data_IF_105057214690
#
_entry.id   IF_105057214690
#
_cell.length_a   1.000
_cell.length_b   1.000
_cell.length_c   1.000
_cell.angle_alpha   90.00
_cell.angle_beta   90.00
_cell.angle_gamma   90.00
#
_symmetry.space_group_name_H-M   'P 1'
#
loop_
_entity.id
_entity.type
_entity.pdbx_description
1 polymer ?
#
# COMPACT_ATOMS: atom_id res chain seq x y z
N UNK A 1 -34.18 -21.09 -0.05
CA UNK A 1 -33.30 -21.27 1.02
C UNK A 1 -32.44 -20.95 0.48
N UNK A 2 -32.13 -19.37 1.11
CA UNK A 2 -30.87 -18.47 0.42
C UNK A 2 -29.67 -19.09 1.28
N UNK A 3 -28.16 -19.12 0.98
CA UNK A 3 -27.45 -19.88 1.81
C UNK A 3 -26.89 -18.79 2.19
N UNK A 4 -26.75 -19.16 3.86
CA UNK A 4 -26.38 -18.46 5.10
C UNK A 4 -24.88 -18.52 5.49
N UNK A 5 -24.41 -18.21 3.85
CA UNK A 5 -22.94 -17.90 3.80
C UNK A 5 -22.79 -16.82 4.54
N UNK A 6 -21.65 -17.25 5.85
CA UNK A 6 -21.08 -16.08 6.35
C UNK A 6 -20.21 -15.52 5.39
N UNK A 7 -20.23 -13.77 5.27
CA UNK A 7 -19.47 -13.98 3.83
C UNK A 7 -17.42 -14.07 4.61
N UNK A 8 -17.11 -13.98 3.22
CA UNK A 8 -15.65 -14.60 3.52
C UNK A 8 -15.03 -13.35 4.34
N UNK A 9 -14.02 -13.30 5.20
CA UNK A 9 -13.34 -12.74 6.03
C UNK A 9 -12.57 -11.88 5.01
N UNK A 10 -12.65 -10.31 5.48
CA UNK A 10 -11.59 -9.19 4.81
C UNK A 10 -10.62 -10.02 4.33
N UNK A 11 -10.26 -9.68 2.60
CA UNK A 11 -8.95 -10.42 1.70
C UNK A 11 -7.72 -9.97 2.30
N UNK A 12 -7.14 -9.44 3.58
CA UNK A 12 -6.36 -9.01 3.67
C UNK A 12 -5.90 -9.59 5.11
N UNK A 13 -6.21 -10.78 6.05
CA UNK A 13 -6.06 -11.54 6.68
C UNK A 13 -4.74 -12.34 6.25
N UNK A 14 -3.75 -12.33 7.10
CA UNK A 14 -2.88 -13.29 7.76
C UNK A 14 -3.44 -14.21 8.66
N UNK A 15 -3.29 -15.64 8.06
CA UNK A 15 -4.38 -16.49 8.00
C UNK A 15 -4.30 -17.33 9.41
N UNK A 16 -3.49 -16.61 10.78
CA UNK A 16 -2.95 -16.98 11.80
C UNK A 16 -4.31 -17.07 13.40
N UNK A 17 -5.05 -16.15 13.03
CA UNK A 17 -5.84 -15.65 14.11
C UNK A 17 -7.39 -15.77 14.10
N UNK A 18 -8.28 -16.51 14.24
CA UNK A 18 -9.69 -16.39 14.30
C UNK A 18 -10.34 -14.93 14.35
N UNK A 19 -11.25 -14.38 13.22
CA UNK A 19 -11.65 -12.97 13.79
C UNK A 19 -12.64 -13.14 14.45
N UNK A 20 -12.47 -12.56 15.45
CA UNK A 20 -13.51 -11.77 16.89
C UNK A 20 -13.66 -10.69 16.43
N UNK A 21 -14.94 -10.44 15.96
CA UNK A 21 -15.34 -8.81 15.85
C UNK A 21 -15.58 -8.48 17.07
N UNK A 22 -15.88 -8.75 18.18
CA UNK A 22 -15.73 -8.11 19.41
C UNK A 22 -15.11 -7.59 20.24
N UNK A 23 -13.80 -7.92 19.92
CA UNK A 23 -12.53 -7.32 20.92
C UNK A 23 -11.39 -6.90 19.29
N UNK A 24 -10.36 -6.40 19.83
CA UNK A 24 -9.81 -5.91 19.02
C UNK A 24 -8.17 -6.76 19.53
N UNK A 25 -7.65 -7.65 17.88
CA UNK A 25 -6.69 -8.19 18.61
C UNK A 25 -5.52 -7.54 18.91
N UNK A 26 -4.06 -8.11 18.70
CA UNK A 26 -3.19 -6.91 19.62
C UNK A 26 -2.39 -6.06 18.17
N UNK A 27 -2.50 -6.82 17.29
CA UNK A 27 -2.30 -5.15 15.89
C UNK A 27 -3.26 -4.31 15.89
N UNK A 28 -4.42 -4.13 16.24
CA UNK A 28 -5.38 -3.22 16.49
C UNK A 28 -5.34 -2.45 17.76
N UNK A 29 -5.14 -2.86 18.97
CA UNK A 29 -4.92 -2.40 20.10
C UNK A 29 -3.33 -1.42 20.00
N UNK A 30 -2.87 -1.67 19.16
CA UNK A 30 -1.21 -0.71 18.63
C UNK A 30 -2.01 0.34 18.05
N UNK A 31 -2.82 0.17 17.02
CA UNK A 31 -3.68 1.28 16.61
C UNK A 31 -4.55 2.42 17.40
N UNK A 32 -5.46 1.31 18.17
CA UNK A 32 -5.86 2.34 19.18
C UNK A 32 -5.03 3.08 19.87
N UNK A 33 -4.34 2.50 20.48
CA UNK A 33 -3.33 3.27 21.30
C UNK A 33 -2.85 4.14 20.85
N UNK A 34 -2.56 4.47 19.24
CA UNK A 34 -2.24 5.53 18.67
C UNK A 34 -3.03 6.36 18.69
N UNK A 35 -4.33 6.24 18.70
CA UNK A 35 -5.44 7.16 18.31
C UNK A 35 -5.39 8.51 18.76
N UNK A 36 -5.48 8.62 20.07
CA UNK A 36 -5.50 10.35 20.54
C UNK A 36 -4.27 11.07 19.86
N UNK A 37 -3.01 10.20 19.60
CA UNK A 37 -2.13 10.93 19.28
C UNK A 37 -1.88 11.85 17.91
N UNK A 38 -2.21 10.55 16.80
CA UNK A 38 -2.52 10.44 15.71
C UNK A 38 -3.95 12.00 15.07
N UNK A 39 -5.10 11.84 16.15
CA UNK A 39 -5.67 12.46 16.16
C UNK A 39 -5.50 14.16 16.39
N UNK A 40 -4.34 14.28 17.48
CA UNK A 40 -3.37 15.30 17.44
C UNK A 40 -2.47 15.83 16.31
N UNK A 41 -2.39 15.22 15.45
CA UNK A 41 -1.46 15.44 14.41
C UNK A 41 -2.85 15.38 13.24
N UNK A 42 -3.95 15.52 13.02
CA UNK A 42 -4.84 16.00 12.27
C UNK A 42 -4.93 14.70 11.30
N UNK A 43 -5.07 13.41 11.88
CA UNK A 43 -5.41 12.50 11.13
C UNK A 43 -6.26 11.18 12.18
N UNK A 44 -7.91 10.88 11.94
CA UNK A 44 -8.78 10.21 12.84
C UNK A 44 -9.09 8.68 12.06
N UNK A 45 -8.63 8.07 12.61
CA UNK A 45 -8.70 6.52 12.50
C UNK A 45 -10.25 5.97 12.67
N UNK A 46 -10.42 4.98 12.26
CA UNK A 46 -12.39 4.86 12.02
C UNK A 46 -12.43 4.19 13.57
N UNK A 47 -13.62 4.46 14.09
CA UNK A 47 -14.83 4.17 15.30
C UNK A 47 -14.24 3.16 16.25
N UNK A 48 -14.07 2.15 15.34
CA UNK A 48 -13.15 0.57 15.73
C UNK A 48 -11.94 0.88 17.03
N UNK A 49 -10.88 1.93 16.57
CA UNK A 49 -10.17 2.10 17.03
C UNK A 49 -9.82 3.14 18.04
N UNK A 50 -10.94 3.67 18.23
CA UNK A 50 -11.46 4.89 19.62
C UNK A 50 -10.68 4.06 20.94
N UNK A 51 -10.29 5.07 21.89
CA UNK A 51 -10.38 4.34 23.22
C UNK A 51 -11.26 4.20 23.82
N UNK A 52 -11.91 2.73 24.52
CA UNK A 52 -12.95 2.69 24.85
C UNK A 52 -14.54 2.15 23.89
N UNK A 53 -13.30 1.69 22.14
CA UNK A 53 -14.42 1.52 21.94
C UNK A 53 -15.31 0.41 22.20
N UNK A 54 -16.79 0.15 22.04
CA UNK A 54 -18.34 -0.64 22.13
C UNK A 54 -18.69 -0.91 20.32
N UNK A 55 -18.32 -2.09 20.42
CA UNK A 55 -19.43 -2.65 19.02
C UNK A 55 -20.07 -2.22 18.79
N UNK A 56 -20.72 -1.32 17.94
CA UNK A 56 -21.64 -0.56 17.31
C UNK A 56 -22.96 -1.59 17.30
N UNK A 57 -22.91 -2.72 16.86
CA UNK A 57 -23.80 -4.01 16.54
C UNK A 57 -24.49 -4.23 18.00
N UNK A 58 -24.12 -4.00 19.47
CA UNK A 58 -24.25 -4.26 20.57
C UNK A 58 -25.17 -3.99 21.02
N UNK A 59 -26.48 -4.33 21.80
CA UNK A 59 -27.89 -3.78 22.28
C UNK A 59 -28.66 -3.72 20.84
N UNK A 60 -28.79 -3.78 19.66
CA UNK A 60 -29.07 -3.38 18.32
C UNK A 60 -29.58 -4.79 17.62
N UNK A 61 -30.51 -4.91 16.43
CA UNK A 61 -30.40 -5.98 15.62
C UNK A 61 -29.63 -6.01 14.91
N UNK A 62 -28.71 -5.28 14.20
CA UNK A 62 -27.69 -5.41 13.43
C UNK A 62 -26.81 -6.40 13.62
N UNK A 63 -26.11 -6.89 12.68
CA UNK A 63 -24.82 -7.83 12.29
C UNK A 63 -24.28 -6.96 12.41
N UNK A 64 -22.45 -8.07 12.74
CA UNK A 64 -21.44 -7.31 13.17
C UNK A 64 -21.16 -6.52 11.22
N UNK A 65 -21.39 -7.44 10.43
CA UNK A 65 -20.58 -6.95 9.15
C UNK A 65 -21.98 -6.32 8.44
N UNK A 66 -22.79 -5.68 9.14
CA UNK A 66 -23.28 -4.34 8.61
C UNK A 66 -23.01 -2.87 9.25
N UNK A 67 -22.05 -3.10 9.92
CA UNK A 67 -21.72 -2.64 10.89
C UNK A 67 -19.99 -1.88 10.06
N UNK A 68 -19.47 -0.88 10.13
CA UNK A 68 -18.39 -0.58 9.52
C UNK A 68 -17.24 -0.77 10.82
N UNK A 69 -17.72 -0.43 11.97
CA UNK A 69 -16.55 -1.12 12.84
C UNK A 69 -16.65 -2.28 13.39
N UNK A 70 -17.15 -3.39 12.39
CA UNK A 70 -17.30 -4.48 12.20
C UNK A 70 -16.16 -4.88 11.30
N UNK A 71 -15.43 -4.59 10.84
CA UNK A 71 -14.02 -4.86 9.49
C UNK A 71 -12.93 -4.31 10.70
N UNK A 72 -12.10 -5.21 11.04
CA UNK A 72 -10.16 -5.00 11.22
C UNK A 72 -9.76 -4.94 9.92
N UNK A 73 -8.34 -4.24 10.64
CA UNK A 73 -6.85 -4.41 9.20
C UNK A 73 -6.64 -5.59 9.81
N UNK A 74 -5.31 -6.10 9.17
CA UNK A 74 -4.01 -6.46 9.87
C UNK A 74 -2.97 -6.44 9.58
N UNK A 75 -2.26 -6.37 9.96
CA UNK A 75 -0.77 -5.64 9.93
C UNK A 75 -0.19 -4.49 10.23
N UNK A 76 0.68 -3.62 8.98
CA UNK A 76 1.46 -2.44 9.08
C UNK A 76 0.68 -1.68 8.62
N UNK A 77 -0.76 -1.42 7.89
CA UNK A 77 -1.43 -0.62 7.16
C UNK A 77 -2.16 -0.30 7.85
N UNK A 78 -3.39 1.16 7.71
CA UNK A 78 -4.61 1.40 8.22
C UNK A 78 -4.96 2.13 7.36
N UNK A 79 -6.02 2.61 7.05
CA UNK A 79 -6.70 4.06 6.83
C UNK A 79 -7.16 4.99 7.69
N UNK A 80 -7.09 6.19 7.67
CA UNK A 80 -7.54 7.30 8.55
C UNK A 80 -8.24 8.70 7.43
N UNK A 81 -8.93 9.56 7.98
CA UNK A 81 -9.29 10.74 7.51
C UNK A 81 -8.33 11.62 8.03
N UNK A 82 -7.86 12.31 7.31
CA UNK A 82 -7.30 13.57 6.70
C UNK A 82 -8.22 14.69 7.68
N UNK A 83 -7.98 15.40 8.87
CA UNK A 83 -9.09 15.77 9.44
C UNK A 83 -9.20 17.66 8.61
N UNK A 84 -8.42 17.86 8.12
CA UNK A 84 -8.52 19.44 7.45
C UNK A 84 -9.04 19.47 6.06
N UNK A 85 -9.39 18.78 5.60
CA UNK A 85 -9.68 18.31 4.12
C UNK A 85 -11.00 17.12 4.18
N UNK A 86 -10.36 16.24 4.90
CA UNK A 86 -11.65 14.73 5.13
C UNK A 86 -11.51 13.98 3.80
N UNK A 87 -9.77 14.01 3.38
CA UNK A 87 -9.25 13.10 2.47
C UNK A 87 -9.29 12.20 3.10
N UNK A 88 -9.55 10.44 2.23
CA UNK A 88 -9.08 9.03 3.36
C UNK A 88 -7.72 9.12 2.77
N UNK A 89 -7.06 8.95 3.85
CA UNK A 89 -5.41 8.33 3.84
C UNK A 89 -5.25 6.89 4.09
N UNK A 90 -3.82 6.76 3.80
CA UNK A 90 -3.23 5.66 4.24
C UNK A 90 -2.27 5.79 4.85
N UNK A 91 -2.21 5.26 6.45
CA UNK A 91 -1.05 5.32 7.42
C UNK A 91 -0.48 3.83 7.29
N UNK A 92 0.87 3.64 7.34
CA UNK A 92 1.98 2.34 7.44
C UNK A 92 3.29 2.65 8.11
N UNK A 93 3.37 1.89 9.51
CA UNK A 93 4.13 1.53 10.32
C UNK A 93 5.26 1.22 9.10
N UNK A 94 6.39 2.38 9.23
CA UNK A 94 7.86 2.16 8.55
C UNK A 94 8.53 2.06 9.99
N UNK A 95 9.15 0.82 9.60
CA UNK A 95 10.51 0.38 10.53
C UNK A 95 11.78 0.69 10.38
N UNK A 96 12.46 1.54 11.28
CA UNK A 96 13.61 2.42 11.20
C UNK A 96 14.69 0.76 11.41
N UNK A 97 14.92 -0.12 10.58
CA UNK A 97 15.78 -1.00 10.33
C UNK A 97 17.20 -0.83 10.36
N UNK A 98 18.31 -1.28 10.37
CA UNK A 98 19.18 -0.83 10.19
C UNK A 98 19.52 -1.00 8.46
N UNK A 99 20.02 0.13 8.02
CA UNK A 99 20.27 0.16 6.73
C UNK A 99 18.84 0.71 5.88
N UNK A 100 17.50 0.42 6.37
CA UNK A 100 16.68 0.60 5.92
C UNK A 100 16.24 2.35 5.52
N UNK A 101 16.32 2.93 4.44
CA UNK A 101 15.74 4.59 3.57
C UNK A 101 14.32 4.46 3.12
N UNK A 102 13.66 4.02 3.68
CA UNK A 102 12.06 4.10 2.93
C UNK A 102 11.80 5.16 3.56
N UNK A 103 11.29 6.07 4.51
CA UNK A 103 11.08 7.41 4.54
C UNK A 103 12.22 8.25 4.08
N UNK A 104 13.17 8.15 3.96
CA UNK A 104 14.10 8.95 3.13
C UNK A 104 13.99 9.22 1.41
N UNK A 105 13.69 7.75 1.22
CA UNK A 105 13.31 7.78 -0.72
C UNK A 105 12.03 8.10 -0.52
N UNK A 106 10.83 8.07 0.11
CA UNK A 106 9.46 8.32 0.05
C UNK A 106 9.72 9.84 -0.12
N UNK A 107 10.46 10.36 0.86
CA UNK A 107 10.54 11.46 1.12
C UNK A 107 11.02 12.50 -0.05
N UNK A 108 12.12 11.81 -0.35
CA UNK A 108 12.91 12.40 -1.82
C UNK A 108 12.02 12.72 -3.15
N UNK A 109 11.86 11.47 -3.26
CA UNK A 109 10.54 11.40 -4.39
C UNK A 109 8.80 12.76 -3.89
N UNK A 110 8.87 12.61 -3.08
CA UNK A 110 7.62 13.67 -2.54
C UNK A 110 7.97 15.00 -2.06
N UNK A 111 9.39 15.31 -2.86
CA UNK A 111 9.68 16.92 -2.77
C UNK A 111 9.51 17.74 -3.51
N UNK A 112 9.20 19.17 -3.46
CA UNK A 112 8.63 19.83 -4.24
C UNK A 112 9.03 19.73 -5.71
N UNK A 113 10.27 19.84 -5.89
CA UNK A 113 10.74 19.77 -6.93
C UNK A 113 10.51 18.14 -7.98
N UNK A 114 10.37 17.40 -7.33
CA UNK A 114 10.16 16.21 -8.10
C UNK A 114 8.66 15.43 -7.91
N UNK A 115 7.73 15.91 -7.16
CA UNK A 115 6.04 15.76 -7.82
C UNK A 115 5.78 16.74 -8.59
N UNK A 116 6.20 17.85 -9.22
CA UNK A 116 5.63 18.04 -10.03
C UNK A 116 6.03 17.63 -12.01
N UNK A 117 6.96 16.46 -11.40
CA UNK A 117 7.72 15.81 -12.52
C UNK A 117 6.46 14.76 -13.00
N UNK A 118 5.93 14.67 -14.11
CA UNK A 118 4.60 13.55 -14.25
C UNK A 118 5.37 12.38 -14.72
N UNK A 119 6.52 11.84 -15.10
CA UNK A 119 7.10 10.59 -14.63
C UNK A 119 7.50 10.33 -13.40
N UNK A 120 7.14 10.81 -12.20
CA UNK A 120 7.54 10.59 -11.06
C UNK A 120 6.05 9.78 -10.50
N UNK A 121 6.21 8.08 -10.94
CA UNK A 121 5.47 7.51 -10.20
C UNK A 121 5.81 6.98 -9.17
N UNK A 122 6.25 6.98 -8.52
CA UNK A 122 6.24 6.84 -6.69
C UNK A 122 5.49 7.18 -5.85
N UNK A 123 4.72 6.29 -4.84
CA UNK A 123 3.44 7.27 -4.19
C UNK A 123 4.23 8.09 -3.02
N UNK A 124 3.71 9.30 -3.35
CA UNK A 124 3.67 10.38 -2.19
C UNK A 124 3.39 10.23 -1.02
N UNK A 125 4.10 10.75 -0.26
CA UNK A 125 4.55 10.77 1.08
C UNK A 125 4.02 12.19 1.50
N UNK A 126 2.41 11.72 2.01
CA UNK A 126 2.36 13.49 2.78
C UNK A 126 2.58 13.99 3.84
N UNK A 127 2.67 12.87 4.31
CA UNK A 127 3.33 13.10 6.25
C UNK A 127 4.29 12.05 6.22
N UNK A 128 5.25 12.15 7.62
CA UNK A 128 6.25 11.30 8.18
C UNK A 128 6.69 11.71 9.69
N UNK A 129 5.70 10.97 10.64
CA UNK A 129 4.90 11.27 11.60
C UNK A 129 6.19 10.23 12.58
N UNK A 130 6.95 11.32 13.41
CA UNK A 130 7.71 10.05 14.36
C UNK A 130 6.86 9.56 15.73
N UNK A 131 6.78 8.26 15.65
CA UNK A 131 5.84 7.76 17.23
C UNK A 131 6.59 8.23 18.49
N UNK A 132 5.64 9.14 19.30
CA UNK A 132 6.64 9.06 20.58
C UNK A 132 6.63 8.08 21.81
N UNK A 133 8.58 8.38 21.86
CA UNK A 133 8.73 6.88 22.83
C UNK A 133 9.18 5.78 22.15
N UNK A 134 8.94 5.65 20.80
CA UNK A 134 9.48 4.66 19.58
C UNK A 134 10.16 5.63 18.55
N UNK A 135 11.37 5.70 18.78
CA UNK A 135 12.54 5.39 17.64
C UNK A 135 12.62 4.97 16.83
N UNK A 136 11.95 3.93 16.68
CA UNK A 136 12.28 2.62 15.83
C UNK A 136 10.72 2.34 14.78
N UNK A 137 10.31 3.92 14.76
CA UNK A 137 8.96 3.83 14.04
C UNK A 137 8.71 5.11 13.83
N UNK A 138 8.37 4.87 12.52
CA UNK A 138 7.97 6.36 11.71
C UNK A 138 6.61 5.73 11.01
N UNK A 139 5.62 6.32 11.39
CA UNK A 139 4.18 6.35 10.66
C UNK A 139 4.17 7.18 9.66
N UNK A 140 4.28 6.67 7.75
CA UNK A 140 4.07 7.26 6.73
C UNK A 140 2.64 7.67 6.44
N UNK A 141 2.37 8.83 5.84
CA UNK A 141 1.03 8.68 5.56
C UNK A 141 0.98 9.45 4.01
N UNK A 142 0.15 8.54 3.43
CA UNK A 142 0.04 8.21 1.99
C UNK A 142 -1.09 8.11 0.84
N UNK A 143 -1.49 8.39 -0.03
CA UNK A 143 -2.58 8.12 -0.83
C UNK A 143 -3.34 6.85 -0.49
N UNK A 144 -4.82 6.18 0.08
CA UNK A 144 -5.73 5.44 -0.32
C UNK A 144 -5.72 4.85 -1.23
N UNK A 145 -4.43 3.77 -1.93
CA UNK A 145 -4.52 3.31 -2.98
C UNK A 145 -5.24 1.84 -3.36
N UNK A 146 -5.78 1.32 -4.52
CA UNK A 146 -6.19 0.48 -4.58
C UNK A 146 -5.04 -1.02 -5.18
N UNK A 147 -4.63 -2.02 -5.67
CA UNK A 147 -4.14 -2.94 -6.16
C UNK A 147 -4.14 -2.33 -7.72
N UNK A 148 -3.09 -2.56 -8.59
CA UNK A 148 -3.20 -1.88 -9.99
C UNK A 148 -3.79 -2.44 -10.78
N UNK A 149 -4.13 -3.66 -10.68
CA UNK A 149 -5.48 -4.57 -11.35
C UNK A 149 -7.15 -4.93 -10.68
N UNK A 150 -6.99 -3.77 -9.85
CA UNK A 150 -8.48 -3.90 -8.88
C UNK A 150 -9.08 -2.74 -9.21
N UNK A 151 -10.43 -2.52 -10.03
CA UNK A 151 -10.83 -3.18 -10.71
C UNK A 151 -10.33 -3.67 -11.84
N UNK A 152 -10.48 -5.34 -12.64
CA UNK A 152 -10.27 -5.74 -13.76
C UNK A 152 -9.64 -4.85 -14.75
N UNK A 153 -8.47 -4.73 -15.49
CA UNK A 153 -8.59 -3.91 -16.50
C UNK A 153 -9.56 -4.84 -17.89
N UNK A 154 -9.72 -3.85 -18.94
CA UNK A 154 -11.01 -4.40 -19.78
C UNK A 154 -10.48 -4.11 -20.67
N UNK A 155 -9.60 -3.40 -21.34
CA UNK A 155 -9.01 -3.38 -22.68
C UNK A 155 -7.27 -3.70 -22.83
N UNK A 156 -6.94 -4.29 -23.79
CA UNK A 156 -5.64 -3.87 -24.03
C UNK A 156 -4.91 -2.80 -24.21
N UNK A 157 -5.54 -1.75 -24.64
CA UNK A 157 -5.27 0.12 -24.51
C UNK A 157 -5.63 0.05 -22.79
N UNK A 158 -5.79 -0.61 -21.94
CA UNK A 158 -5.32 -0.10 -20.39
C UNK A 158 -4.26 -0.71 -19.75
N UNK A 159 -4.04 -1.80 -20.68
CA UNK A 159 -2.83 -2.75 -20.27
C UNK A 159 -1.78 -1.56 -20.77
N UNK A 160 -1.95 -1.65 -21.54
CA UNK A 160 -0.63 -1.13 -22.69
C UNK A 160 -0.26 0.39 -21.75
N UNK A 161 -1.16 1.59 -21.48
CA UNK A 161 -0.92 2.53 -20.43
C UNK A 161 -0.43 2.40 -18.97
N UNK A 162 -0.94 1.17 -18.26
CA UNK A 162 -0.43 0.57 -17.69
C UNK A 162 1.45 0.01 -17.57
N UNK A 163 1.84 -0.84 -18.68
CA UNK A 163 3.09 -0.71 -18.81
C UNK A 163 3.89 0.35 -19.20
N UNK A 164 3.19 1.25 -19.97
CA UNK A 164 3.99 2.74 -20.01
C UNK A 164 3.88 3.16 -18.69
N UNK A 165 3.28 3.81 -17.83
CA UNK A 165 3.28 3.94 -16.75
C UNK A 165 4.63 3.11 -15.58
N UNK A 166 4.22 2.01 -15.70
CA UNK A 166 4.70 0.92 -15.10
C UNK A 166 6.46 1.40 -15.16
N UNK A 167 7.06 1.29 -16.37
CA UNK A 167 8.59 1.69 -17.02
C UNK A 167 8.88 2.50 -16.96
N UNK A 168 7.79 4.15 -17.32
CA UNK A 168 7.92 5.45 -17.05
C UNK A 168 9.02 5.55 -15.49
N UNK A 169 7.50 5.16 -14.54
CA UNK A 169 8.23 5.17 -13.11
C UNK A 169 9.36 4.36 -12.90
N UNK A 170 9.79 3.49 -13.50
CA UNK A 170 10.74 2.68 -13.00
C UNK A 170 12.24 3.50 -13.61
N UNK A 171 12.45 3.91 -14.93
CA UNK A 171 12.85 4.76 -15.44
C UNK A 171 13.56 5.82 -14.52
N UNK A 172 12.42 6.26 -14.15
CA UNK A 172 12.28 8.00 -13.31
C UNK A 172 13.38 7.26 -11.89
N UNK A 173 12.63 6.42 -11.35
CA UNK A 173 13.80 6.12 -10.30
C UNK A 173 15.76 5.88 -10.76
N UNK A 174 15.56 4.98 -11.28
CA UNK A 174 16.77 4.77 -12.02
C UNK A 174 17.27 6.46 -12.41
N UNK A 175 16.91 6.99 -13.07
CA UNK A 175 17.34 8.15 -13.20
C UNK A 175 18.17 9.38 -12.22
N UNK A 176 17.29 9.12 -11.20
CA UNK A 176 17.43 9.45 -9.63
C UNK A 176 18.57 8.26 -9.23
N UNK A 177 18.97 7.56 -9.91
CA UNK A 177 20.00 6.45 -8.72
C UNK A 177 19.26 5.64 -7.45
N UNK A 178 18.44 5.60 -7.63
CA UNK A 178 17.29 4.96 -6.55
C UNK A 178 16.58 3.50 -7.41
N UNK A 179 17.27 2.28 -6.90
CA UNK A 179 16.55 1.19 -6.83
C UNK A 179 15.84 1.03 -6.00
N UNK A 180 14.56 0.15 -6.85
CA UNK A 180 12.60 -0.17 -5.94
C UNK A 180 13.43 -1.68 -5.42
N UNK A 181 14.29 -2.48 -5.98
CA UNK A 181 14.75 -3.90 -5.90
C UNK A 181 13.24 -4.76 -5.48
N UNK A 182 12.28 -4.40 -5.51
CA UNK A 182 10.65 -5.31 -5.21
C UNK A 182 10.08 -4.74 -6.27
N UNK A 183 10.24 -4.92 -7.29
CA UNK A 183 9.05 -4.08 -8.36
C UNK A 183 7.98 -5.40 -8.76
N UNK A 184 7.44 -6.17 -7.71
CA UNK A 184 6.30 -7.26 -8.43
C UNK A 184 4.90 -6.38 -7.81
N UNK A 185 3.83 -7.28 -8.15
CA UNK A 185 2.72 -7.07 -8.33
C UNK A 185 1.78 -6.38 -7.30
N UNK A 186 2.49 -6.90 -6.17
CA UNK A 186 2.16 -6.50 -4.64
C UNK A 186 2.48 -4.98 -4.46
N UNK A 187 3.66 -4.05 -5.03
CA UNK A 187 4.23 -2.65 -4.89
C UNK A 187 3.66 -2.11 -5.51
N UNK A 188 2.42 -2.68 -6.65
CA UNK A 188 2.19 -1.79 -7.86
C UNK A 188 0.69 -1.17 -7.70
N UNK A 189 0.44 0.03 -7.02
CA UNK A 189 -0.87 0.61 -6.78
C UNK A 189 -1.53 1.64 -7.91
N UNK A 190 -3.06 1.59 -8.04
CA UNK A 190 -3.52 2.77 -8.84
C UNK A 190 -4.18 3.75 -7.53
N UNK A 191 -4.51 4.88 -8.12
CA UNK A 191 -5.25 5.79 -7.50
C UNK A 191 -6.48 5.78 -8.14
N UNK A 192 -7.46 5.05 -7.12
CA UNK A 192 -8.76 4.99 -7.11
C UNK A 192 -9.67 5.95 -7.75
N UNK A 193 -9.24 7.29 -7.65
CA UNK A 193 -10.03 8.32 -7.08
C UNK A 193 -10.74 8.69 -8.66
N UNK A 194 -10.40 8.35 -9.95
CA UNK A 194 -10.91 8.76 -11.20
C UNK A 194 -11.85 7.83 -11.22
N UNK A 195 -11.59 6.76 -10.91
CA UNK A 195 -12.67 5.37 -10.61
C UNK A 195 -13.92 5.53 -10.01
N UNK A 196 -13.73 5.77 -8.74
CA UNK A 196 -15.00 5.49 -7.65
C UNK A 196 -15.18 7.18 -7.29
N UNK A 197 -16.55 7.53 -7.76
CA UNK A 197 -16.96 8.63 -7.44
C UNK A 197 -17.48 8.60 -5.93
N UNK A 198 -17.67 7.21 -5.54
CA UNK A 198 -17.89 6.86 -4.06
C UNK A 198 -16.80 5.86 -3.56
N UNK A 199 -15.46 6.80 -2.33
CA UNK A 199 -14.66 5.67 -2.18
C UNK A 199 -15.29 4.19 -1.64
N UNK A 200 -14.40 3.44 -1.62
CA UNK A 200 -14.47 2.21 -1.32
C UNK A 200 -14.05 2.05 0.48
N UNK A 201 -14.92 1.15 1.30
CA UNK A 201 -13.75 0.60 2.71
C UNK A 201 -13.07 0.03 2.58
N UNK A 202 -11.35 0.36 3.00
CA UNK A 202 -10.16 -0.22 3.28
C UNK A 202 -10.07 -1.49 3.79
N UNK A 203 -10.75 -2.03 4.85
CA UNK A 203 -10.58 -3.44 5.38
C UNK A 203 -11.98 -4.39 3.93
N UNK A 204 -13.04 -3.79 3.46
CA UNK A 204 -13.59 -4.36 2.52
C UNK A 204 -14.16 -3.39 1.57
N UNK A 205 -13.13 -3.62 0.70
CA UNK A 205 -12.90 -3.26 -0.54
C UNK A 205 -13.94 -2.92 -2.03
N UNK A 206 -15.09 -4.11 -1.65
CA UNK A 206 -16.65 -4.27 -2.51
C UNK A 206 -17.47 -3.11 -1.69
N UNK A 207 -17.28 -2.31 -0.66
CA UNK A 207 -18.28 -1.93 0.21
C UNK A 207 -17.90 -0.45 -0.13
N UNK A 208 -19.15 0.72 -0.05
CA UNK A 208 -18.75 1.82 0.08
C UNK A 208 -17.70 2.10 1.54
N UNK A 209 -17.27 3.37 1.76
CA UNK A 209 -16.42 3.59 2.77
C UNK A 209 -17.15 3.76 4.25
N UNK A 210 -18.41 4.14 4.25
CA UNK A 210 -19.35 3.80 5.20
C UNK A 210 -20.40 2.74 5.22
N UNK A 211 -19.83 1.50 4.62
CA UNK A 211 -20.52 0.66 4.67
C UNK A 211 -21.82 0.47 3.90
N UNK A 212 -22.35 1.48 3.82
CA UNK A 212 -23.78 1.87 3.16
C UNK A 212 -24.54 0.51 2.12
N UNK A 213 -23.63 0.25 1.83
CA UNK A 213 -24.07 -0.67 0.27
C UNK A 213 -22.71 -0.62 -0.29
N UNK A 214 -22.57 -1.77 -1.73
CA UNK A 214 -21.53 -2.01 -2.59
C UNK A 214 -21.05 -0.63 -3.79
N UNK A 215 -19.75 -0.80 -3.28
CA UNK A 215 -19.24 0.33 -4.09
C UNK A 215 -19.29 0.02 -5.75
N UNK A 216 -19.51 1.33 -6.88
CA UNK A 216 -19.75 0.65 -8.20
C UNK A 216 -18.33 1.79 -8.44
N UNK A 217 -17.59 1.58 -9.47
CA UNK A 217 -16.52 1.87 -10.40
C UNK A 217 -16.83 1.85 -12.00
N UNK A 218 -16.46 3.10 -12.57
CA UNK A 218 -15.78 3.55 -13.70
C UNK A 218 -14.96 2.39 -14.08
N UNK A 219 -14.72 3.15 -15.93
CA UNK A 219 -13.60 2.25 -16.21
C UNK A 219 -12.40 3.22 -16.52
N UNK A 220 -11.18 2.44 -16.65
CA UNK A 220 -10.21 3.53 -16.57
C UNK A 220 -10.16 3.81 -18.25
N UNK A 221 -10.60 3.29 -19.78
CA UNK A 221 -10.48 3.87 -20.86
C UNK A 221 -11.53 5.38 -20.52
N UNK A 222 -12.48 4.98 -20.10
CA UNK A 222 -13.23 6.06 -19.48
C UNK A 222 -12.52 7.24 -18.54
N UNK A 223 -12.04 7.27 -17.87
CA UNK A 223 -11.10 7.35 -16.80
C UNK A 223 -9.96 7.37 -16.50
N UNK A 224 -9.07 7.92 -16.87
CA UNK A 224 -7.87 7.71 -17.02
C UNK A 224 -6.92 7.93 -15.44
N UNK A 225 -6.28 6.87 -15.28
CA UNK A 225 -5.95 6.54 -13.94
C UNK A 225 -4.03 6.61 -13.96
N UNK A 226 -3.74 6.50 -12.70
CA UNK A 226 -2.38 6.97 -12.31
C UNK A 226 -1.66 5.85 -11.72
N UNK A 227 -0.73 5.12 -12.14
CA UNK A 227 -0.03 3.97 -11.11
C UNK A 227 0.71 4.36 -10.34
N UNK A 228 0.76 3.89 -9.31
CA UNK A 228 2.55 3.84 -8.29
C UNK A 228 3.23 3.28 -7.97
N UNK A 229 4.24 2.66 -7.52
CA UNK A 229 5.25 2.15 -7.27
C UNK A 229 5.32 2.47 -6.07
N UNK A 230 4.86 1.52 -4.94
CA UNK A 230 4.86 1.43 -3.14
C UNK A 230 5.92 0.94 -2.38
N UNK A 231 6.14 0.87 -1.21
CA UNK A 231 6.95 -0.18 -0.07
C UNK A 231 8.59 0.71 -0.62
N UNK A 232 8.85 1.47 -0.24
CA UNK A 232 10.57 1.20 -0.31
C UNK A 232 11.45 0.77 0.87
N UNK A 233 10.72 -0.25 1.39
CA UNK A 233 11.24 -0.72 2.44
C UNK A 233 12.98 -1.27 2.39
N UNK A 234 13.55 -2.04 1.07
CA UNK A 234 14.04 -2.75 0.45
C UNK A 234 14.79 -1.41 -0.43
N UNK A 235 14.36 -0.43 -0.46
CA UNK A 235 15.13 0.51 -2.07
C UNK A 235 16.33 0.95 -1.45
N UNK A 236 17.19 1.17 -2.66
CA UNK A 236 18.72 1.83 -2.13
C UNK A 236 18.56 2.78 -3.28
N UNK A 237 19.49 3.73 -2.52
CA UNK A 237 19.82 4.96 -3.44
C UNK A 237 21.49 5.54 -3.13
N UNK A 238 22.05 5.49 -4.43
CA UNK A 238 23.32 5.29 -4.80
C UNK A 238 23.94 6.82 -5.01
N UNK A 239 25.14 7.09 -4.39
CA UNK A 239 26.10 8.52 -5.18
C UNK A 239 25.99 8.24 -6.54
N UNK A 240 26.04 9.21 -7.33
CA UNK A 240 25.88 9.10 -8.78
C UNK A 240 27.73 9.37 -9.16
N UNK A 241 28.33 9.89 -8.25
CA UNK A 241 30.06 9.57 -8.12
C UNK A 241 30.79 8.41 -7.69
N UNK A 242 29.92 7.96 -7.33
CA UNK A 242 30.51 6.46 -6.29
C UNK A 242 30.39 5.81 -7.47
N UNK A 243 31.22 4.17 -7.15
CA UNK A 243 31.41 3.05 -7.55
C UNK A 243 29.82 2.28 -8.24
N UNK A 244 30.36 1.51 -9.36
CA UNK A 244 28.79 0.64 -9.63
C UNK A 244 28.10 0.00 -8.67
N UNK A 245 26.93 0.12 -8.65
CA UNK A 245 26.03 -0.40 -7.07
C UNK A 245 25.84 -2.07 -7.42
N UNK A 246 26.42 -2.33 -6.17
CA UNK A 246 26.37 -3.40 -5.73
C UNK A 246 25.68 -4.07 -4.56
N UNK A 247 24.83 -5.17 -4.82
CA UNK A 247 23.86 -5.56 -3.33
C UNK A 247 23.88 -6.67 -3.11
N UNK A 248 24.29 -7.17 -1.71
CA UNK A 248 23.78 -8.45 -1.52
C UNK A 248 22.50 -8.48 -1.33
N UNK A 249 22.23 -10.13 -1.68
CA UNK A 249 21.04 -11.21 -1.72
C UNK A 249 19.97 -10.58 -0.44
N UNK A 250 18.77 -10.49 -0.31
CA UNK A 250 17.28 -10.04 0.30
C UNK A 250 16.49 -11.43 0.29
N UNK A 251 15.29 -11.66 1.10
CA UNK A 251 14.27 -12.13 0.82
C UNK A 251 13.04 -11.47 -0.38
N UNK A 252 13.48 -12.05 -1.54
CA UNK A 252 12.33 -10.86 -2.83
C UNK A 252 11.51 -12.00 -2.60
N UNK A 253 10.40 -10.80 -2.49
CA UNK A 253 8.65 -11.11 -3.29
C UNK A 253 8.85 -12.02 -4.49
N UNK A 254 9.15 -11.84 -5.59
CA UNK A 254 9.12 -12.93 -6.51
C UNK A 254 10.62 -13.12 -6.32
N UNK A 255 10.65 -14.75 -6.72
CA UNK A 255 11.56 -15.59 -6.35
C UNK A 255 12.23 -16.87 -7.53
N UNK A 256 11.98 -16.04 -8.59
CA UNK A 256 12.60 -16.27 -10.03
C UNK A 256 13.78 -15.65 -10.49
N UNK A 257 14.20 -14.64 -9.80
CA UNK A 257 15.39 -13.60 -10.29
C UNK A 257 16.52 -14.47 -10.16
N UNK A 258 17.04 -14.74 -11.22
CA UNK A 258 18.42 -15.45 -11.77
C UNK A 258 19.53 -14.95 -10.72
N UNK A 259 19.58 -13.73 -10.29
CA UNK A 259 21.23 -13.91 -9.16
C UNK A 259 20.58 -14.51 -8.10
N UNK A 260 19.35 -14.65 -7.69
CA UNK A 260 18.89 -14.96 -6.08
C UNK A 260 18.71 -16.60 -6.03
N UNK A 261 19.16 -17.44 -7.17
CA UNK A 261 19.17 -18.58 -7.38
C UNK A 261 20.57 -19.50 -6.33
N UNK A 262 20.79 -20.06 -5.65
CA UNK A 262 21.29 -21.25 -5.13
C UNK A 262 22.79 -21.02 -5.19
N UNK A 263 23.43 -21.18 -6.34
CA UNK A 263 24.77 -20.50 -6.78
C UNK A 263 25.20 -19.92 -7.22
N UNK A 264 24.92 -18.80 -6.80
CA UNK A 264 25.15 -17.40 -6.69
C UNK A 264 25.30 -16.39 -5.52
N UNK A 265 24.80 -17.30 -4.58
CA UNK A 265 24.40 -16.84 -3.19
C UNK A 265 26.05 -16.51 -2.60
N UNK A 266 26.06 -15.10 -2.19
CA UNK A 266 27.28 -14.30 -2.02
C UNK A 266 27.90 -13.54 -2.95
N UNK A 267 27.37 -13.61 -3.97
CA UNK A 267 27.85 -12.64 -5.35
C UNK A 267 26.88 -11.58 -5.39
N UNK A 268 27.67 -10.49 -4.73
CA UNK A 268 26.42 -9.28 -5.23
C UNK A 268 26.24 -8.94 -6.97
N UNK A 269 25.04 -8.31 -7.07
CA UNK A 269 24.60 -7.72 -8.08
C UNK A 269 24.22 -6.22 -8.06
N UNK A 270 24.22 -6.13 -9.38
CA UNK A 270 23.74 -4.85 -9.58
C UNK A 270 21.80 -4.84 -10.17
N UNK A 271 21.54 -3.71 -8.82
CA UNK A 271 19.63 -4.15 -8.83
C UNK A 271 19.06 -3.42 -9.63
N UNK A 272 19.66 -2.62 -11.00
CA UNK A 272 18.79 -2.26 -11.49
C UNK A 272 18.36 -2.70 -12.12
N UNK A 273 19.13 -3.51 -13.42
CA UNK A 273 18.89 -4.91 -14.24
C UNK A 273 17.86 -5.47 -13.27
N UNK A 274 17.87 -5.96 -12.41
CA UNK A 274 16.71 -6.88 -11.45
C UNK A 274 15.66 -5.95 -11.19
N UNK A 275 15.65 -4.72 -11.18
CA UNK A 275 14.02 -3.78 -11.02
C UNK A 275 13.36 -4.45 -12.55
N UNK A 276 14.32 -4.13 -13.77
CA UNK A 276 13.62 -5.00 -14.82
C UNK A 276 13.18 -5.91 -15.10
N UNK A 277 13.58 -6.87 -14.54
CA UNK A 277 13.43 -7.96 -14.27
C UNK A 277 11.93 -8.13 -13.64
N UNK A 278 11.99 -7.64 -12.81
CA UNK A 278 10.70 -7.98 -11.66
C UNK A 278 9.47 -7.34 -12.80
N UNK A 279 9.56 -6.25 -13.62
CA UNK A 279 8.42 -5.79 -14.27
C UNK A 279 8.08 -6.31 -14.99
N UNK A 280 9.20 -7.05 -15.70
CA UNK A 280 8.65 -7.78 -17.28
C UNK A 280 8.39 -9.15 -16.38
N UNK A 281 8.89 -9.64 -15.01
CA UNK A 281 8.15 -10.86 -14.88
C UNK A 281 6.32 -10.29 -14.34
N UNK A 282 5.94 -8.91 -13.55
CA UNK A 282 4.55 -8.87 -13.73
C UNK A 282 3.88 -9.04 -14.68
N UNK A 283 4.52 -8.60 -15.92
CA UNK A 283 3.46 -8.60 -17.54
C UNK A 283 3.75 -9.86 -17.86
N UNK A 284 4.53 -10.90 -17.49
CA UNK A 284 4.58 -11.90 -18.39
C UNK A 284 3.87 -13.22 -17.39
N UNK A 285 3.70 -12.53 -15.92
CA UNK A 285 2.87 -13.52 -14.98
C UNK A 285 1.43 -13.17 -14.90
N UNK A 286 1.09 -12.39 -15.36
CA UNK A 286 -0.03 -11.47 -14.98
C UNK A 286 -1.27 -11.15 -16.13
N UNK A 287 -0.20 -11.32 -17.25
CA UNK A 287 -1.27 -10.51 -18.43
C UNK A 287 -0.69 -12.15 -19.72
N UNK A 288 0.06 -12.66 -20.02
CA UNK A 288 0.85 -13.44 -20.52
C UNK A 288 0.55 -15.04 -19.80
N UNK A 289 0.35 -15.27 -19.22
CA UNK A 289 0.09 -17.05 -18.44
C UNK A 289 -1.21 -17.20 -17.87
#
# INVERSE_FOLDING_TARGET
MADNESPTPPRRYDFSVEYDPLVLNPVECYWRDLQPWLEQNGYLLRPRYSPGWIPSWIGTTKKWFECEDGFCVGGNVIDAIRIHDGTIVCLKKARIAEGSKEVEIGRFFSSEALTKDARNHCVPIYDALQVPHDDGITIIVMPLLRSYDEPSLQTIGEAVDFFGQLFEGLQYMHEHHVAHRDCHSFNIMVDPRPLYPVMYHFASDDLKYDVSGRVKHLTRTARPVRYYLIDFGISRMYDPSGPPPLESLFIAGDKSIPEFRPEYFGIPYDPFPTDVYYSGNVIRGDFLM
#
